data_IF_001911711362
#
_entry.id   IF_001911711362
#
_cell.length_a   1.000
_cell.length_b   1.000
_cell.length_c   1.000
_cell.angle_alpha   90.00
_cell.angle_beta   90.00
_cell.angle_gamma   90.00
#
_symmetry.space_group_name_H-M   'P 1'
#
loop_
_entity.id
_entity.type
_entity.pdbx_description
1 polymer ?
#
# COMPACT_ATOMS: atom_id res chain seq x y z
N UNK A 1 -7.88 2.46 10.25
CA UNK A 1 -6.84 2.34 9.11
C UNK A 1 -5.71 1.33 9.46
N UNK A 2 -5.53 0.97 8.30
CA UNK A 2 -4.59 0.21 8.04
C UNK A 2 -3.11 0.93 7.53
N UNK A 3 -1.91 0.79 7.73
CA UNK A 3 -1.04 1.14 7.16
C UNK A 3 0.15 0.02 7.03
N UNK A 4 1.03 0.32 5.84
CA UNK A 4 2.51 -0.10 5.87
C UNK A 4 3.18 0.44 6.49
N UNK A 5 3.78 -0.52 7.67
CA UNK A 5 5.32 0.54 7.67
C UNK A 5 6.95 0.37 6.87
N UNK A 6 7.26 1.87 6.55
CA UNK A 6 8.13 1.80 6.09
C UNK A 6 9.58 1.30 6.02
N UNK A 7 9.37 0.45 7.22
CA UNK A 7 10.85 -0.26 7.45
C UNK A 7 10.67 -1.38 7.25
N UNK A 8 9.55 -2.10 7.62
CA UNK A 8 9.30 -3.81 7.77
C UNK A 8 8.98 -4.23 6.49
N UNK A 9 7.97 -3.60 5.74
CA UNK A 9 7.04 -3.27 4.73
C UNK A 9 6.02 -4.43 5.39
N UNK A 10 5.78 -4.69 6.10
CA UNK A 10 4.61 -5.37 7.00
C UNK A 10 3.48 -4.50 6.97
N UNK A 11 1.81 -4.73 6.65
CA UNK A 11 0.78 -4.21 7.23
C UNK A 11 0.28 -4.12 8.45
N UNK A 12 -0.08 -2.78 8.88
CA UNK A 12 -0.16 -2.89 10.39
C UNK A 12 -1.89 -2.41 10.47
N UNK A 13 -2.26 -2.91 11.64
CA UNK A 13 -3.78 -1.95 11.25
C UNK A 13 -3.73 -1.18 12.64
N UNK A 14 -4.10 0.20 12.22
CA UNK A 14 -4.01 1.46 13.70
C UNK A 14 -5.99 1.05 14.22
N UNK A 15 -6.26 1.15 15.05
CA UNK A 15 -7.72 1.59 15.32
C UNK A 15 -7.52 3.44 15.64
N UNK A 16 -6.51 3.98 15.81
CA UNK A 16 -6.74 5.03 16.16
C UNK A 16 -6.23 5.76 14.83
N UNK A 17 -6.93 7.06 14.74
CA UNK A 17 -6.18 8.45 13.33
C UNK A 17 -5.23 9.00 13.37
N UNK A 18 -4.66 8.79 14.74
CA UNK A 18 -3.70 10.12 15.11
C UNK A 18 -2.13 9.49 14.29
N UNK A 19 -2.03 8.49 13.77
CA UNK A 19 -0.58 7.88 13.04
C UNK A 19 -0.58 8.73 11.92
N UNK A 20 1.05 9.14 12.00
CA UNK A 20 1.51 10.19 11.04
C UNK A 20 2.01 9.05 9.62
N UNK A 21 1.32 9.74 8.58
CA UNK A 21 1.70 8.71 6.87
C UNK A 21 1.90 9.55 6.04
N UNK A 22 2.49 9.03 5.46
CA UNK A 22 2.40 9.81 3.96
C UNK A 22 1.16 8.86 2.86
N UNK A 23 0.76 9.65 2.25
CA UNK A 23 -0.59 8.69 0.95
C UNK A 23 0.53 9.08 -0.52
N UNK A 24 0.41 7.57 -0.93
CA UNK A 24 0.94 7.65 -2.44
C UNK A 24 -0.49 7.64 -3.39
N UNK A 25 -0.60 8.96 -3.24
CA UNK A 25 -1.41 9.35 -4.45
C UNK A 25 -0.71 9.03 -5.96
N UNK A 26 -2.06 8.05 -6.82
CA UNK A 26 -1.55 7.51 -7.93
C UNK A 26 -2.92 6.89 -8.93
N UNK A 27 -2.31 6.83 -10.47
CA UNK A 27 -3.33 7.11 -11.28
C UNK A 27 -3.23 5.74 -11.38
N UNK A 28 -4.15 4.39 -11.60
CA UNK A 28 -4.06 3.13 -12.13
C UNK A 28 -3.33 2.79 -12.84
N UNK A 29 -2.31 1.93 -13.11
CA UNK A 29 -1.34 1.35 -14.52
C UNK A 29 -2.59 0.28 -14.52
N UNK A 30 -1.71 -0.48 -15.77
CA UNK A 30 -2.51 -1.60 -16.42
C UNK A 30 -2.50 -2.64 -15.71
N UNK A 31 -3.34 -3.37 -16.00
CA UNK A 31 -3.67 -5.06 -15.13
C UNK A 31 -2.32 -5.49 -15.36
N UNK A 32 -1.92 -6.33 -14.25
CA UNK A 32 -0.52 -6.97 -14.07
C UNK A 32 0.64 -6.28 -13.63
N UNK A 33 1.02 -4.56 -13.89
CA UNK A 33 2.10 -3.74 -13.72
C UNK A 33 1.78 -3.50 -12.25
N UNK A 34 0.93 -3.74 -11.25
CA UNK A 34 0.94 -3.09 -9.73
C UNK A 34 0.46 -4.13 -8.72
N UNK A 35 1.03 -3.66 -7.63
CA UNK A 35 1.44 -4.70 -6.42
C UNK A 35 0.05 -4.55 -5.97
N UNK A 36 -0.31 -6.38 -6.00
CA UNK A 36 -1.91 -6.18 -5.27
C UNK A 36 -1.96 -6.55 -3.55
N UNK A 37 -3.00 -6.20 -3.24
CA UNK A 37 -3.31 -6.56 -1.48
C UNK A 37 -2.43 -7.56 -1.02
N UNK A 38 -2.18 -8.68 -1.64
CA UNK A 38 -2.12 -9.93 -1.33
C UNK A 38 -0.71 -10.38 -1.12
N UNK A 39 0.13 -9.36 -1.93
CA UNK A 39 1.35 -9.55 -1.46
C UNK A 39 2.29 -8.62 -0.45
N UNK A 40 1.95 -7.72 0.38
CA UNK A 40 2.15 -7.19 1.43
C UNK A 40 1.21 -7.63 2.62
N UNK A 41 0.39 -8.25 2.51
CA UNK A 41 -0.51 -8.70 3.08
C UNK A 41 0.14 -10.30 3.92
N UNK A 42 0.78 -10.98 3.41
CA UNK A 42 1.57 -12.05 3.14
C UNK A 42 2.95 -12.34 4.30
N UNK A 43 3.20 -10.99 4.02
CA UNK A 43 4.62 -10.26 4.43
C UNK A 43 5.59 -10.56 3.73
N UNK A 44 6.75 -9.52 4.03
CA UNK A 44 8.03 -9.55 3.39
C UNK A 44 8.70 -11.05 2.46
N UNK A 45 8.25 -11.58 2.84
CA UNK A 45 8.45 -12.99 2.49
C UNK A 45 7.99 -13.57 1.22
N UNK A 46 6.70 -13.06 1.25
CA UNK A 46 5.81 -13.26 -0.34
C UNK A 46 6.12 -12.16 -1.45
N UNK A 47 6.99 -11.32 -1.04
CA UNK A 47 8.08 -10.41 -2.36
C UNK A 47 8.25 -11.51 -2.91
N UNK A 48 7.98 -11.62 -4.32
CA UNK A 48 8.74 -12.59 -5.25
C UNK A 48 9.77 -12.09 -6.43
N UNK A 49 10.11 -12.44 -7.21
CA UNK A 49 11.37 -11.40 -8.23
C UNK A 49 10.41 -10.97 -8.89
N UNK A 50 9.09 -11.54 -9.43
CA UNK A 50 8.26 -11.32 -10.03
C UNK A 50 7.63 -9.70 -9.38
N UNK A 51 7.14 -10.18 -8.27
CA UNK A 51 6.33 -8.59 -7.66
C UNK A 51 7.33 -7.39 -7.45
N UNK A 52 8.74 -8.18 -7.82
CA UNK A 52 9.81 -6.77 -7.79
C UNK A 52 10.35 -6.62 -8.99
N UNK A 53 9.71 -6.98 -9.88
CA UNK A 53 9.84 -6.32 -11.89
C UNK A 53 8.78 -5.73 -12.00
N UNK A 54 7.38 -5.63 -10.99
CA UNK A 54 6.35 -4.84 -11.65
C UNK A 54 7.01 -3.33 -11.44
N UNK A 55 6.38 -2.64 -12.50
CA UNK A 55 6.19 -1.27 -12.12
C UNK A 55 5.79 -0.31 -10.75
N UNK A 56 4.62 -0.79 -10.44
CA UNK A 56 4.17 -0.48 -9.07
C UNK A 56 5.05 -0.63 -8.11
N UNK A 57 5.91 -1.86 -7.86
CA UNK A 57 6.52 -2.14 -6.92
C UNK A 57 7.68 -1.19 -6.47
N UNK A 58 8.11 -0.70 -8.15
CA UNK A 58 9.00 0.59 -8.31
C UNK A 58 8.58 1.83 -7.46
N UNK A 59 7.29 2.17 -7.33
CA UNK A 59 6.88 3.30 -6.87
C UNK A 59 6.83 2.96 -5.67
N UNK A 60 6.01 2.38 -4.81
CA UNK A 60 6.12 1.83 -3.93
C UNK A 60 6.94 1.61 -2.94
N UNK A 61 8.41 1.58 -3.15
CA UNK A 61 9.69 1.61 -2.19
C UNK A 61 10.20 2.70 -2.66
N UNK A 62 10.12 3.95 -3.65
CA UNK A 62 10.23 5.05 -3.74
C UNK A 62 9.42 5.78 -2.50
N UNK A 63 8.56 5.40 -2.61
CA UNK A 63 7.55 6.19 -1.77
C UNK A 63 7.76 5.99 -0.29
N UNK A 64 8.95 4.83 0.21
CA UNK A 64 9.05 4.27 1.24
C UNK A 64 10.11 5.02 1.58
N UNK A 65 11.00 5.10 0.91
CA UNK A 65 12.54 5.77 1.02
C UNK A 65 12.08 7.65 0.75
N UNK A 66 10.89 7.86 0.14
CA UNK A 66 11.29 9.58 0.68
C UNK A 66 9.97 9.79 1.95
N UNK A 67 9.12 8.61 1.81
CA UNK A 67 8.67 8.65 3.41
C UNK A 67 9.84 8.88 4.68
N UNK A 68 10.45 8.21 4.70
CA UNK A 68 11.82 8.12 5.63
C UNK A 68 12.88 8.87 5.37
N UNK A 69 13.26 9.77 4.07
CA UNK A 69 14.65 10.62 4.13
C UNK A 69 13.76 11.94 3.92
N UNK A 70 12.84 11.84 3.84
CA UNK A 70 12.47 13.19 3.45
C UNK A 70 11.50 13.81 4.36
N UNK A 71 10.61 13.32 5.13
CA UNK A 71 9.04 13.66 5.79
C UNK A 71 9.31 12.84 7.28
N UNK A 72 10.52 12.00 7.59
CA UNK A 72 10.71 11.59 8.34
C UNK A 72 9.53 10.71 9.68
N UNK A 73 8.66 10.34 8.30
CA UNK A 73 7.59 9.48 8.75
C UNK A 73 7.84 7.70 8.86
N UNK A 74 7.01 7.14 9.86
CA UNK A 74 7.29 4.96 9.63
C UNK A 74 6.42 5.10 9.02
N UNK A 75 5.00 5.56 8.30
CA UNK A 75 3.95 4.77 7.48
C UNK A 75 3.66 5.31 6.30
N UNK A 76 3.07 4.30 5.45
CA UNK A 76 2.64 5.46 4.29
C UNK A 76 0.99 4.45 4.35
N UNK A 77 0.43 5.32 3.06
CA UNK A 77 -1.27 4.41 3.08
C UNK A 77 -1.08 4.47 1.03
N UNK A 78 -1.27 3.19 0.71
CA UNK A 78 -0.91 2.98 -0.72
C UNK A 78 -2.39 2.48 -0.88
N UNK A 79 -3.28 2.81 -2.14
CA UNK A 79 -4.51 2.41 -2.62
C UNK A 79 -4.40 1.13 -3.02
N UNK A 80 -3.80 0.34 -3.75
CA UNK A 80 -3.43 -1.23 -4.20
C UNK A 80 -3.05 -1.83 -3.27
N UNK A 81 -2.30 -1.02 -2.50
CA UNK A 81 -2.09 -3.06 -1.45
C UNK A 81 -2.67 -2.88 -0.34
N UNK A 82 -4.16 -1.96 -0.72
CA UNK A 82 -5.37 -2.11 0.58
C UNK A 82 -6.59 -2.30 0.12
N UNK A 83 -6.61 -2.34 -0.99
CA UNK A 83 -8.11 -2.62 -1.33
C UNK A 83 -8.02 -4.06 -1.93
N UNK A 84 -8.99 -5.32 -1.30
CA UNK A 84 -8.90 -6.52 -1.73
C UNK A 84 -9.70 -6.62 -2.94
N UNK A 85 -9.36 -6.79 -4.31
CA UNK A 85 -10.17 -6.92 -5.29
C UNK A 85 -10.84 -7.87 -5.49
N UNK A 86 -10.25 -8.56 -5.02
CA UNK A 86 -10.82 -10.41 -5.30
C UNK A 86 -12.02 -10.02 -3.46
N UNK A 87 -12.25 -9.34 -3.00
CA UNK A 87 -13.45 -9.32 -2.23
C UNK A 87 -14.42 -7.93 -2.41
N UNK A 88 -15.17 -8.13 -3.42
CA UNK A 88 -15.91 -7.21 -3.84
C UNK A 88 -17.15 -6.38 -3.15
N UNK A 89 -17.20 -6.85 -1.68
CA UNK A 89 -17.96 -6.20 -0.45
C UNK A 89 -16.97 -5.12 -0.21
N UNK A 90 -15.36 -5.20 0.10
CA UNK A 90 -14.60 -4.14 0.73
C UNK A 90 -14.27 -3.20 -0.39
N UNK A 91 -14.39 -3.94 -2.02
CA UNK A 91 -13.91 -3.02 -2.90
C UNK A 91 -14.93 -1.93 -2.89
N UNK A 92 -16.30 -2.53 -2.50
CA UNK A 92 -17.37 -1.17 -2.71
C UNK A 92 -17.77 -0.12 -1.57
N UNK A 93 -16.82 -0.61 -0.73
CA UNK A 93 -17.03 -0.21 0.81
C UNK A 93 -15.59 0.82 0.74
N UNK A 94 -14.47 0.62 0.15
CA UNK A 94 -13.06 1.43 -0.08
C UNK A 94 -13.56 2.28 -1.35
N UNK A 95 -14.29 1.87 -2.30
CA UNK A 95 -14.90 2.86 -2.91
C UNK A 95 -16.02 4.30 -2.97
N UNK A 96 -16.81 3.81 -1.85
CA UNK A 96 -17.52 4.59 -1.43
C UNK A 96 -17.31 5.30 -0.48
N UNK A 97 -16.26 5.05 0.34
CA UNK A 97 -15.57 5.56 1.52
C UNK A 97 -14.34 6.95 0.53
N UNK A 98 -14.02 7.04 -0.65
CA UNK A 98 -13.29 6.78 -0.96
C UNK A 98 -14.06 8.47 -2.02
N UNK A 99 -15.62 8.53 -2.31
CA UNK A 99 -16.08 9.00 -2.79
C UNK A 99 -17.22 10.23 -1.59
N UNK A 100 -16.38 9.77 -0.14
CA UNK A 100 -18.14 10.40 0.27
C UNK A 100 -16.79 11.48 1.27
#
# INVERSE_FOLDING_TARGET
MRLIDTTTLELKSFWDPDQPYVILSYTWGPDGEEVTFQEPSRGPSYITDATRSKPGFRKIVKTYERARTQYSLPYAWIDTCFIDKMNSVELGEAINSMYR
#
